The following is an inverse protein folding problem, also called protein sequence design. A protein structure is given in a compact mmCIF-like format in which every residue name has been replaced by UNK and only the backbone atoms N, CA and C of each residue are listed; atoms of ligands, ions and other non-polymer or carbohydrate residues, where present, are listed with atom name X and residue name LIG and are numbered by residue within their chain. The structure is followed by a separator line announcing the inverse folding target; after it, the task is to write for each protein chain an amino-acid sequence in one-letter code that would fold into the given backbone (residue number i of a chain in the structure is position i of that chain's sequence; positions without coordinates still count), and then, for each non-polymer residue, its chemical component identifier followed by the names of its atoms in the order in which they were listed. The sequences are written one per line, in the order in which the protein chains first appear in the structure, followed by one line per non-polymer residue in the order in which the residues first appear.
data_IF_440687610967
#
_entry.id   IF_440687610967
#
_cell.length_a   1.000
_cell.length_b   1.000
_cell.length_c   1.000
_cell.angle_alpha   90.00
_cell.angle_beta   90.00
_cell.angle_gamma   90.00
#
_symmetry.space_group_name_H-M   'P 1'
#
loop_
_entity.id
_entity.type
_entity.pdbx_description
1 polymer ?
#
# COMPACT_ATOMS: atom_id res chain seq x y z
N UNK A 1 -2.00 -19.51 -9.63
CA UNK A 1 -0.78 -18.68 -9.50
C UNK A 1 -1.12 -17.56 -8.37
N UNK A 2 -0.12 -17.76 -7.23
CA UNK A 2 -0.34 -16.65 -6.11
C UNK A 2 0.94 -15.41 -5.97
N UNK A 3 0.34 -13.99 -6.54
CA UNK A 3 1.70 -13.10 -6.47
C UNK A 3 1.25 -11.94 -4.77
N UNK A 4 2.90 -12.45 -3.99
CA UNK A 4 2.54 -11.08 -2.85
C UNK A 4 2.70 -10.08 -3.79
N UNK A 5 1.60 -9.14 -2.37
CA UNK A 5 1.89 -7.37 -3.12
C UNK A 5 3.30 -6.83 -2.09
N UNK A 6 4.23 -6.36 -2.73
CA UNK A 6 5.46 -5.73 -2.60
C UNK A 6 5.03 -4.40 -1.75
N UNK A 7 4.15 -3.70 -2.37
CA UNK A 7 3.47 -2.47 -1.57
C UNK A 7 3.71 -2.82 -0.49
N UNK A 8 2.60 -3.60 0.50
CA UNK A 8 2.28 -4.12 1.75
C UNK A 8 2.96 -5.46 1.92
N UNK A 9 4.13 -5.87 1.53
CA UNK A 9 4.64 -6.80 2.10
C UNK A 9 3.55 -8.06 1.87
N UNK A 10 2.96 -8.93 1.65
CA UNK A 10 1.51 -9.70 1.51
C UNK A 10 0.62 -9.35 2.61
N UNK A 11 0.56 -8.46 3.61
CA UNK A 11 -0.26 -8.03 4.52
C UNK A 11 -1.60 -7.58 4.27
N UNK A 12 -1.98 -7.02 2.96
CA UNK A 12 -3.41 -6.28 2.54
C UNK A 12 -2.86 -4.42 3.14
N UNK A 13 -2.21 -4.54 4.30
CA UNK A 13 -2.39 -3.28 4.97
C UNK A 13 -1.09 -2.27 5.25
N UNK A 14 -1.18 -1.09 4.62
CA UNK A 14 0.11 -0.21 4.88
C UNK A 14 -0.75 0.81 5.99
N UNK A 15 0.96 1.48 6.05
CA UNK A 15 1.23 2.90 7.28
C UNK A 15 -0.19 4.05 6.26
N UNK A 16 -0.50 4.93 7.09
CA UNK A 16 -1.48 5.80 6.70
C UNK A 16 -0.57 6.85 5.96
N UNK A 17 -0.21 6.64 5.15
CA UNK A 17 0.77 7.83 4.14
C UNK A 17 0.44 9.91 4.18
N UNK A 18 -1.15 9.80 4.62
CA UNK A 18 -1.64 11.16 4.89
C UNK A 18 -1.31 11.75 5.96
N UNK A 19 -0.97 11.03 7.08
CA UNK A 19 -0.42 11.11 8.12
C UNK A 19 0.81 10.88 8.19
N UNK A 20 2.29 10.92 7.70
CA UNK A 20 3.51 10.87 7.29
C UNK A 20 2.93 12.24 6.26
N UNK A 21 2.74 12.79 5.47
CA UNK A 21 2.25 13.78 5.09
C UNK A 21 2.09 15.13 5.36
N UNK A 22 1.04 15.25 6.67
CA UNK A 22 0.32 15.91 8.21
C UNK A 22 1.74 16.16 8.54
N UNK A 23 2.58 15.09 9.20
CA UNK A 23 3.81 16.04 9.59
C UNK A 23 4.58 16.82 9.65
N UNK A 24 5.23 16.73 7.79
CA UNK A 24 5.92 17.24 7.17
C UNK A 24 5.27 18.62 6.94
N UNK A 25 3.82 18.97 7.07
CA UNK A 25 3.26 20.28 7.32
C UNK A 25 3.30 20.82 8.54
N UNK A 26 3.65 19.86 9.30
CA UNK A 26 3.48 20.85 10.96
C UNK A 26 2.95 21.12 11.71
N UNK A 27 1.32 19.87 10.89
CA UNK A 27 0.40 20.31 11.74
C UNK A 27 -0.80 19.23 12.71
N UNK A 28 0.96 18.63 12.81
CA UNK A 28 0.38 17.00 13.87
C UNK A 28 0.31 18.11 15.22
N UNK A 29 -0.85 17.78 16.54
CA UNK A 29 -0.78 17.58 17.41
C UNK A 29 -1.70 16.61 18.35
N UNK A 30 -0.73 16.17 19.37
CA UNK A 30 -1.33 14.95 20.23
C UNK A 30 -1.05 13.39 19.36
N UNK A 31 0.02 13.31 17.99
CA UNK A 31 -0.61 11.99 17.08
C UNK A 31 -1.52 12.15 16.44
N UNK A 32 -2.23 13.29 16.20
CA UNK A 32 -3.29 13.57 15.14
C UNK A 32 -3.03 14.28 14.37
N UNK A 33 -3.53 14.33 13.07
CA UNK A 33 -3.48 15.32 12.28
C UNK A 33 -5.03 15.48 11.94
N UNK A 34 -5.52 17.05 11.59
CA UNK A 34 -6.79 17.70 11.65
C UNK A 34 -6.79 17.80 10.02
N UNK A 35 -7.75 17.16 9.10
CA UNK A 35 -7.89 17.52 8.22
C UNK A 35 -6.43 17.16 7.06
N UNK A 36 -6.37 15.89 7.20
CA UNK A 36 -5.63 14.74 5.85
C UNK A 36 -5.96 14.75 4.46
N UNK A 37 -5.27 14.64 3.80
CA UNK A 37 -6.09 14.13 2.18
C UNK A 37 -6.93 13.12 2.36
N UNK A 38 -7.88 12.84 1.83
CA UNK A 38 -8.72 11.76 2.37
C UNK A 38 -9.59 11.31 3.64
N UNK A 39 -9.56 12.25 4.57
CA UNK A 39 -10.09 12.28 5.23
C UNK A 39 -10.08 13.39 6.67
N UNK A 40 -11.38 13.36 7.48
CA UNK A 40 -11.01 14.16 8.41
C UNK A 40 -10.19 13.54 9.84
N UNK A 41 -9.80 12.86 10.00
CA UNK A 41 -8.72 12.57 10.82
C UNK A 41 -7.92 11.04 10.52
N UNK A 42 -6.45 11.78 10.93
CA UNK A 42 -5.60 10.37 10.47
C UNK A 42 -4.35 10.33 11.83
N UNK A 43 -4.38 9.27 12.04
CA UNK A 43 -3.70 9.12 13.41
C UNK A 43 -2.15 8.67 13.27
N UNK A 44 -1.46 8.29 14.31
CA UNK A 44 -0.13 8.07 14.21
C UNK A 44 -0.17 6.79 13.90
N UNK A 45 0.81 5.90 13.14
CA UNK A 45 0.84 4.43 13.29
C UNK A 45 -0.83 3.92 12.73
N UNK A 46 -1.62 4.64 12.40
CA UNK A 46 -3.04 3.88 11.72
C UNK A 46 -2.18 2.89 10.73
N UNK A 47 -3.17 1.84 10.32
CA UNK A 47 -3.16 1.12 9.20
C UNK A 47 -4.58 1.45 8.33
N UNK A 48 -4.27 1.36 7.40
CA UNK A 48 -5.32 1.53 5.89
C UNK A 48 -5.48 0.50 5.14
N UNK A 49 -6.24 0.05 4.17
CA UNK A 49 -5.86 -0.77 3.21
C UNK A 49 -4.64 -0.76 2.09
N UNK A 50 -4.13 -1.18 1.86
CA UNK A 50 -3.23 -0.94 1.01
C UNK A 50 -4.21 -1.33 -0.55
N UNK A 51 -4.20 0.01 -1.07
CA UNK A 51 -5.04 0.15 -2.32
C UNK A 51 -4.76 -0.92 -3.55
N UNK A 52 -3.32 -1.18 -3.83
CA UNK A 52 -2.48 -1.53 -4.68
C UNK A 52 -2.95 -3.48 -4.57
N UNK A 53 -3.38 -3.84 -3.58
CA UNK A 53 -3.89 -5.41 -3.47
C UNK A 53 -5.44 -4.97 -3.50
N UNK A 54 -6.20 -4.18 -3.17
CA UNK A 54 -7.50 -3.93 -2.25
C UNK A 54 -7.70 -4.62 -1.02
N UNK A 55 -6.64 -4.62 -0.28
CA UNK A 55 -6.73 -5.03 1.07
C UNK A 55 -6.05 -6.54 0.85
N UNK A 56 -6.16 -6.99 0.38
CA UNK A 56 -5.95 -8.78 0.04
C UNK A 56 -4.64 -9.15 0.02
N UNK A 57 -3.40 -8.89 0.45
CA UNK A 57 -1.85 -8.89 0.50
C UNK A 57 -1.70 -9.24 -0.76
N UNK A 58 -2.27 -10.36 -1.29
CA UNK A 58 -1.97 -11.03 -2.77
C UNK A 58 -3.08 -11.21 -3.90
N UNK A 59 -2.35 -11.15 -4.87
CA UNK A 59 -2.81 -11.28 -6.34
C UNK A 59 -3.44 -12.53 -5.99
N UNK A 60 -4.61 -13.39 -6.89
CA UNK A 60 -4.64 -15.03 -7.28
C UNK A 60 -4.98 -14.99 -8.77
N UNK A 61 -4.04 -15.53 -9.25
CA UNK A 61 -4.64 -15.77 -10.90
C UNK A 61 -5.28 -16.69 -11.40
N UNK A 62 -6.20 -16.86 -12.23
CA UNK A 62 -6.81 -18.28 -12.12
C UNK A 62 -6.16 -18.94 -13.50
N UNK A 63 -5.60 -20.30 -13.06
CA UNK A 63 -4.55 -20.74 -14.36
C UNK A 63 -5.60 -20.95 -15.61
N UNK A 64 -7.04 -21.30 -15.58
CA UNK A 64 -8.03 -21.36 -16.91
C UNK A 64 -8.04 -20.16 -17.79
N UNK A 65 -7.73 -18.69 -16.90
CA UNK A 65 -7.94 -17.19 -17.73
C UNK A 65 -6.55 -16.97 -18.35
N UNK A 66 -5.75 -16.91 -17.66
CA UNK A 66 -4.24 -16.95 -17.46
C UNK A 66 -3.10 -17.96 -17.72
N UNK A 67 -1.60 -17.77 -18.29
CA UNK A 67 -0.97 -18.28 -18.87
C UNK A 67 0.36 -17.68 -18.22
N UNK A 68 1.23 -17.83 -17.59
CA UNK A 68 2.70 -17.03 -17.24
C UNK A 68 3.28 -16.91 -18.33
N UNK A 69 3.71 -15.73 -18.82
CA UNK A 69 5.20 -15.20 -19.61
C UNK A 69 6.56 -14.81 -19.11
N UNK A 70 7.00 -15.75 -19.22
CA UNK A 70 9.04 -15.76 -18.66
C UNK A 70 9.14 -14.55 -19.30
N UNK A 71 9.32 -13.26 -19.04
CA UNK A 71 10.53 -12.24 -20.17
C UNK A 71 11.87 -12.08 -18.70
N UNK A 72 13.00 -12.38 -19.78
CA UNK A 72 14.11 -12.38 -19.65
C UNK A 72 14.98 -10.84 -19.45
N UNK A 73 15.02 -10.33 -18.65
CA UNK A 73 15.17 -9.15 -18.57
C UNK A 73 16.68 -9.10 -18.28
N UNK A 74 17.58 -8.73 -19.53
CA UNK A 74 19.34 -9.02 -19.34
C UNK A 74 19.68 -7.16 -18.65
N UNK A 75 19.95 -7.46 -17.50
CA UNK A 75 20.74 -6.12 -16.86
C UNK A 75 21.64 -5.81 -17.57
N UNK A 76 21.62 -4.70 -18.65
CA UNK A 76 23.32 -4.27 -18.77
C UNK A 76 24.14 -3.29 -17.43
N UNK A 77 25.08 -4.10 -17.15
CA UNK A 77 26.19 -3.86 -16.33
C UNK A 77 26.62 -2.71 -16.61
#
# INVERSE_FOLDING_TARGET
MLFECLECNGTGEVFNPAFEQCINEGSEYEGRCQGCPYSYDCNKGELIYCDNCNGEGRLSLDPKKWKPIFVVIEEEN
#
